data_IF_852974728796
#
_entry.id   IF_852974728796
#
_cell.length_a   1.000
_cell.length_b   1.000
_cell.length_c   1.000
_cell.angle_alpha   90.00
_cell.angle_beta   90.00
_cell.angle_gamma   90.00
#
_symmetry.space_group_name_H-M   'P 1'
#
loop_
_entity.id
_entity.type
_entity.pdbx_description
1 polymer ?
#
# COMPACT_ATOMS: atom_id res chain seq x y z
N UNK A 1 8.78 41.50 -10.13
CA UNK A 1 7.17 41.20 -9.48
C UNK A 1 7.12 39.69 -8.90
N UNK A 2 6.49 40.02 -7.48
CA UNK A 2 6.48 38.85 -6.59
C UNK A 2 5.09 38.96 -6.33
N UNK A 3 5.07 37.13 -6.59
CA UNK A 3 3.59 36.63 -6.32
C UNK A 3 3.17 35.72 -5.57
N UNK A 4 2.92 35.58 -3.99
CA UNK A 4 2.68 34.25 -2.86
C UNK A 4 1.29 34.54 -2.55
N UNK A 5 0.66 33.00 -2.86
CA UNK A 5 -0.40 32.88 -2.56
C UNK A 5 -1.00 33.43 -0.95
N UNK A 6 -1.81 33.27 -0.66
CA UNK A 6 -2.13 33.17 0.87
C UNK A 6 -2.30 31.34 1.64
N UNK A 7 -2.91 31.45 2.35
CA UNK A 7 -3.40 30.08 2.75
C UNK A 7 -4.47 29.73 2.66
N UNK A 8 -5.42 30.72 2.41
CA UNK A 8 -6.74 30.22 1.75
C UNK A 8 -6.34 30.46 0.21
N UNK A 9 -6.17 30.64 -0.77
CA UNK A 9 -6.25 30.85 -1.98
C UNK A 9 -4.76 29.29 -2.07
N UNK A 10 -3.91 29.15 -1.81
CA UNK A 10 -3.13 27.64 -1.38
C UNK A 10 -4.12 26.43 -0.98
N UNK A 11 -4.98 26.52 -0.22
CA UNK A 11 -6.07 25.29 -0.31
C UNK A 11 -7.16 25.25 -1.00
N UNK A 12 -7.94 26.65 -1.29
CA UNK A 12 -8.57 26.49 -2.27
C UNK A 12 -8.36 26.17 -3.75
N UNK A 13 -6.84 26.69 -3.94
CA UNK A 13 -6.39 26.57 -5.51
C UNK A 13 -5.29 24.89 -5.21
N UNK A 14 -5.39 24.70 -4.43
CA UNK A 14 -4.46 23.18 -4.10
C UNK A 14 -4.80 22.16 -4.95
N UNK A 15 -3.92 21.36 -4.88
CA UNK A 15 -4.14 19.25 -5.18
C UNK A 15 -4.27 18.51 -4.28
N UNK A 16 -4.91 18.04 -3.99
CA UNK A 16 -5.49 17.20 -3.15
C UNK A 16 -5.16 15.56 -3.14
N UNK A 17 -4.40 14.70 -2.10
CA UNK A 17 -4.71 13.15 -2.77
C UNK A 17 -5.81 12.55 -2.55
N UNK A 18 -6.22 11.61 -4.00
CA UNK A 18 -7.66 11.65 -4.12
C UNK A 18 -8.10 10.81 -2.53
N UNK A 19 -9.09 10.73 -2.45
CA UNK A 19 -10.24 9.84 -1.74
C UNK A 19 -9.98 8.53 -2.19
N UNK A 20 -10.06 7.50 -1.29
CA UNK A 20 -9.58 5.98 -1.99
C UNK A 20 -10.37 5.23 -1.07
N UNK A 21 -10.93 4.51 -1.79
CA UNK A 21 -11.88 3.07 -0.90
C UNK A 21 -10.99 1.83 -1.70
N UNK A 22 -10.81 1.22 -0.43
CA UNK A 22 -10.02 -0.20 -1.13
C UNK A 22 -11.09 -1.24 -0.69
N UNK A 23 -10.98 -2.19 -1.96
CA UNK A 23 -11.91 -3.93 -0.99
C UNK A 23 -10.45 -4.46 -1.83
N UNK A 24 -10.64 -5.26 -0.76
CA UNK A 24 -9.48 -6.69 -0.27
C UNK A 24 -10.02 -8.10 -0.17
N UNK A 25 -9.88 -9.27 -0.79
CA UNK A 25 -10.12 -10.06 -0.61
C UNK A 25 -9.08 -11.13 -1.20
N UNK A 26 -8.91 -12.35 0.14
CA UNK A 26 -8.01 -13.59 -0.01
C UNK A 26 -8.61 -14.61 -0.35
N UNK A 27 -8.05 -15.42 -0.97
CA UNK A 27 -8.68 -16.90 -0.94
C UNK A 27 -7.27 -17.82 -0.16
N UNK A 28 -7.70 -18.93 0.45
CA UNK A 28 -6.85 -19.37 1.18
C UNK A 28 -6.71 -20.88 1.00
N UNK A 29 -5.64 -21.54 0.95
CA UNK A 29 -5.92 -23.24 0.86
C UNK A 29 -6.26 -24.13 2.12
N UNK A 30 -5.65 -25.35 1.80
CA UNK A 30 -6.29 -26.01 2.97
C UNK A 30 -5.10 -25.89 4.41
N UNK A 31 -4.24 -25.62 4.05
CA UNK A 31 -3.26 -25.29 5.28
C UNK A 31 -3.28 -23.34 5.57
N UNK A 32 -4.32 -22.96 4.88
CA UNK A 32 -4.69 -21.69 5.72
C UNK A 32 -3.61 -20.58 4.79
N UNK A 33 -3.01 -21.10 4.07
CA UNK A 33 -1.97 -20.16 2.93
C UNK A 33 -2.44 -19.48 2.34
N UNK A 34 -2.08 -17.81 2.14
CA UNK A 34 -2.68 -17.24 1.05
C UNK A 34 -2.24 -17.81 -0.52
N UNK A 35 -3.63 -18.06 -1.23
CA UNK A 35 -3.37 -18.64 -2.79
C UNK A 35 -3.68 -17.87 -4.00
N UNK A 36 -4.38 -16.89 -3.92
CA UNK A 36 -4.90 -15.96 -4.15
C UNK A 36 -4.86 -14.54 -3.46
N UNK A 37 -5.13 -13.07 -4.49
CA UNK A 37 -5.52 -11.83 -3.90
C UNK A 37 -6.01 -10.79 -4.79
N UNK A 38 -7.12 -10.43 -4.71
CA UNK A 38 -7.79 -9.16 -5.21
C UNK A 38 -7.63 -7.75 -4.21
N UNK A 39 -7.19 -6.84 -4.77
CA UNK A 39 -6.98 -5.46 -4.34
C UNK A 39 -7.55 -4.57 -5.14
N UNK A 40 -9.02 -3.94 -5.26
CA UNK A 40 -9.62 -3.19 -5.73
C UNK A 40 -9.79 -1.94 -5.29
N UNK A 41 -9.26 -0.61 -6.18
CA UNK A 41 -9.41 0.77 -5.53
C UNK A 41 -9.98 1.63 -6.58
N UNK A 42 -10.81 2.10 -5.76
CA UNK A 42 -11.65 3.30 -6.64
C UNK A 42 -11.52 4.40 -5.89
N UNK A 43 -10.86 5.21 -7.18
CA UNK A 43 -10.42 6.80 -6.93
C UNK A 43 -10.00 7.48 -7.69
N UNK A 44 -10.30 8.45 -7.98
CA UNK A 44 -9.84 9.55 -8.83
C UNK A 44 -8.66 9.15 -9.90
N UNK A 45 -8.92 9.66 -10.63
CA UNK A 45 -7.46 9.16 -12.32
C UNK A 45 -6.40 10.54 -11.73
N UNK A 46 -5.53 10.36 -11.20
CA UNK A 46 -4.14 10.64 -11.05
C UNK A 46 -3.37 11.55 -12.33
N UNK A 47 -3.20 10.25 -12.69
CA UNK A 47 -2.30 10.44 -13.62
C UNK A 47 -2.81 11.41 -14.99
N UNK A 48 -4.14 11.25 -15.38
CA UNK A 48 -5.09 11.66 -16.24
C UNK A 48 -5.00 13.08 -16.17
N UNK A 49 -5.20 13.73 -14.85
CA UNK A 49 -5.21 15.53 -14.75
C UNK A 49 -3.54 15.69 -14.34
N UNK A 50 -2.85 15.02 -13.57
CA UNK A 50 -1.10 15.59 -13.59
C UNK A 50 -0.23 15.69 -14.62
N UNK A 51 -1.12 14.43 -15.58
CA UNK A 51 0.47 14.01 -16.79
C UNK A 51 -0.49 13.55 -18.01
N UNK A 52 -1.44 14.27 -18.33
CA UNK A 52 -2.06 13.41 -19.64
C UNK A 52 -1.73 12.71 -21.05
N UNK A 53 -0.37 13.51 -20.86
CA UNK A 53 0.69 13.32 -22.32
C UNK A 53 0.68 11.59 -21.66
N UNK A 54 1.23 11.56 -20.72
CA UNK A 54 2.26 10.24 -19.83
C UNK A 54 0.82 9.11 -20.18
N UNK A 55 -0.37 9.34 -19.32
CA UNK A 55 -1.52 9.14 -19.47
C UNK A 55 -2.03 8.10 -20.65
N UNK A 56 -1.98 9.00 -21.65
CA UNK A 56 -2.59 8.54 -22.99
C UNK A 56 -1.23 7.86 -23.55
N UNK A 57 -0.11 7.96 -23.61
CA UNK A 57 1.05 7.42 -24.18
C UNK A 57 1.43 5.85 -23.10
N UNK A 58 1.01 5.65 -21.70
CA UNK A 58 0.62 4.70 -21.13
C UNK A 58 -0.96 3.62 -21.02
N UNK A 59 -1.22 3.91 -21.93
CA UNK A 59 -2.65 2.90 -22.39
C UNK A 59 -3.82 3.18 -21.64
N UNK A 60 -3.73 4.52 -20.96
CA UNK A 60 -4.96 5.20 -20.08
C UNK A 60 -4.71 4.32 -19.17
N UNK A 61 -3.72 4.14 -18.02
CA UNK A 61 -3.57 3.52 -16.85
C UNK A 61 -3.45 4.41 -16.23
N UNK A 62 -3.43 4.70 -14.59
CA UNK A 62 -3.25 5.03 -14.11
C UNK A 62 -1.98 4.78 -13.08
N UNK A 63 -0.77 5.03 -13.41
CA UNK A 63 0.39 4.33 -12.64
C UNK A 63 0.61 5.15 -11.27
N UNK A 64 -0.26 6.13 -11.10
CA UNK A 64 0.49 6.69 -10.12
C UNK A 64 -0.43 6.40 -9.01
N UNK A 65 -2.29 6.24 -9.04
CA UNK A 65 -3.05 5.93 -8.22
C UNK A 65 -2.91 4.53 -7.90
N UNK A 66 -2.31 3.53 -8.93
CA UNK A 66 -2.54 2.18 -8.62
C UNK A 66 -1.24 1.57 -7.84
N UNK A 67 -0.37 2.59 -7.67
CA UNK A 67 1.27 2.33 -7.32
C UNK A 67 1.26 1.72 -5.83
N UNK A 68 1.93 0.67 -5.50
CA UNK A 68 1.76 -0.42 -4.41
C UNK A 68 0.66 -1.36 -3.92
N UNK A 69 -0.02 -1.39 -5.38
CA UNK A 69 -1.63 -2.56 -4.92
C UNK A 69 -1.35 -3.89 -5.78
N UNK A 70 -0.02 -4.22 -6.61
CA UNK A 70 0.15 -5.44 -7.32
C UNK A 70 0.83 -6.45 -6.29
N UNK A 71 1.52 -5.89 -5.32
CA UNK A 71 2.38 -7.06 -4.19
C UNK A 71 3.22 -7.97 -4.73
N UNK A 72 3.86 -7.04 -5.71
CA UNK A 72 5.42 -7.75 -6.36
C UNK A 72 6.12 -8.37 -5.37
N UNK A 73 6.16 -7.88 -4.47
CA UNK A 73 7.42 -8.71 -3.51
C UNK A 73 6.80 -10.07 -2.66
N UNK A 74 5.92 -9.99 -2.59
CA UNK A 74 4.89 -11.12 -1.38
C UNK A 74 4.18 -12.06 -2.67
N UNK A 75 4.60 -13.08 -2.28
CA UNK A 75 4.99 -14.38 -3.43
C UNK A 75 3.64 -15.51 -3.12
N UNK A 76 2.30 -14.60 -4.25
CA UNK A 76 1.11 -14.78 -3.78
C UNK A 76 0.75 -15.46 -5.59
N UNK A 77 0.48 -16.38 -5.60
CA UNK A 77 0.49 -16.95 -7.28
C UNK A 77 -0.62 -16.30 -8.15
N UNK A 78 -1.97 -16.03 -7.58
CA UNK A 78 -2.90 -15.31 -8.19
C UNK A 78 -3.16 -14.29 -7.66
N UNK A 79 -3.72 -13.37 -8.86
CA UNK A 79 -3.15 -11.37 -7.90
C UNK A 79 -4.08 -10.45 -8.55
N UNK A 80 -4.78 -10.10 -8.74
CA UNK A 80 -5.72 -9.19 -9.47
C UNK A 80 -5.88 -7.81 -8.65
N UNK A 81 -5.04 -6.93 -9.46
CA UNK A 81 -5.41 -5.48 -9.64
C UNK A 81 -6.11 -4.53 -10.02
N UNK A 82 -7.14 -3.48 -9.70
CA UNK A 82 -8.30 -3.46 -10.27
C UNK A 82 -8.76 -1.44 -10.02
N UNK A 83 -8.51 -0.74 -11.13
CA UNK A 83 -8.74 0.57 -10.93
C UNK A 83 -10.06 0.44 -10.95
N UNK A 84 -10.98 1.53 -10.05
CA UNK A 84 -12.76 2.01 -10.31
C UNK A 84 -12.21 3.56 -10.73
N UNK A 85 -11.86 4.30 -11.90
CA UNK A 85 -11.67 5.27 -11.93
C UNK A 85 -13.19 6.26 -11.49
N UNK A 86 -12.84 6.82 -10.31
CA UNK A 86 -13.98 8.04 -10.05
C UNK A 86 -13.79 8.98 -10.92
N UNK A 87 -14.93 10.11 -10.86
CA UNK A 87 -14.70 11.78 -11.25
C UNK A 87 -15.34 12.59 -9.93
N UNK A 88 -14.82 12.97 -9.05
CA UNK A 88 -15.23 13.35 -7.75
C UNK A 88 -14.97 14.93 -8.04
N UNK A 89 -14.32 15.34 -9.01
CA UNK A 89 -14.27 16.93 -9.37
C UNK A 89 -13.14 17.52 -8.64
N UNK A 90 -12.59 16.83 -7.80
CA UNK A 90 -11.35 17.10 -6.75
C UNK A 90 -10.69 17.29 -7.96
N UNK A 91 -9.37 18.76 -8.05
CA UNK A 91 -8.72 18.49 -8.32
C UNK A 91 -7.20 17.70 -7.31
N UNK A 92 -6.73 16.31 -7.97
CA UNK A 92 -6.16 15.82 -7.43
C UNK A 92 -4.52 15.30 -8.15
N UNK A 93 -3.61 14.98 -7.11
CA UNK A 93 -2.30 15.04 -7.18
C UNK A 93 -1.50 14.23 -6.50
N UNK A 94 -0.52 13.72 -7.18
CA UNK A 94 0.49 12.83 -6.33
C UNK A 94 0.84 13.59 -5.18
N UNK A 95 0.69 13.24 -3.55
CA UNK A 95 1.36 13.66 -2.41
C UNK A 95 2.51 12.66 -1.84
N UNK A 96 3.30 12.84 -1.06
CA UNK A 96 4.69 12.19 -0.87
C UNK A 96 3.88 10.16 -0.50
N UNK A 97 4.64 9.37 -1.06
CA UNK A 97 4.39 8.30 -1.20
C UNK A 97 3.44 8.09 -2.26
N UNK A 98 2.62 8.92 -3.36
CA UNK A 98 1.82 8.32 -4.11
C UNK A 98 0.74 7.74 -3.92
N UNK A 99 0.17 6.62 -4.92
CA UNK A 99 -0.58 5.30 -4.09
C UNK A 99 0.02 4.73 -3.29
N UNK A 100 1.44 4.13 -3.36
CA UNK A 100 1.83 3.63 -2.10
C UNK A 100 1.15 3.11 -0.95
N UNK A 101 1.24 5.04 -0.38
CA UNK A 101 0.62 5.06 0.57
C UNK A 101 -0.42 4.43 1.35
N UNK A 102 -2.09 4.90 0.57
CA UNK A 102 -2.99 4.17 0.62
C UNK A 102 -2.75 2.72 0.28
N UNK A 103 -2.51 2.66 -0.52
CA UNK A 103 -2.52 1.02 -1.24
C UNK A 103 -2.03 0.34 -0.10
N UNK A 104 -0.47 0.06 0.24
CA UNK A 104 0.16 -0.62 0.85
C UNK A 104 -0.55 -0.22 2.44
N UNK A 105 -0.84 0.89 2.89
CA UNK A 105 -2.08 0.64 4.32
C UNK A 105 -2.96 -0.11 4.12
N UNK A 106 -3.62 -0.23 3.21
CA UNK A 106 -5.27 -0.99 3.25
C UNK A 106 -4.14 -2.88 3.22
N UNK A 107 -3.41 -2.85 2.21
CA UNK A 107 -2.84 -4.46 2.12
C UNK A 107 -2.58 -4.65 3.39
N UNK A 108 -1.17 -4.07 4.33
CA UNK A 108 -0.62 -4.35 5.43
C UNK A 108 -2.12 -4.65 6.68
N UNK A 109 -2.96 -3.27 6.57
CA UNK A 109 -4.40 -3.63 7.60
C UNK A 109 -4.83 -5.18 7.15
N UNK A 110 -5.17 -5.18 5.89
CA UNK A 110 -5.82 -6.55 5.33
C UNK A 110 -4.88 -7.46 5.80
N UNK A 111 -3.72 -8.15 5.58
CA UNK A 111 -2.77 -8.95 6.02
C UNK A 111 -2.78 -9.30 7.91
N UNK A 112 -2.94 -8.19 8.54
CA UNK A 112 -3.02 -8.19 9.86
C UNK A 112 -4.35 -9.08 10.44
N UNK A 113 -5.74 -8.46 10.00
CA UNK A 113 -6.77 -9.02 9.58
C UNK A 113 -6.61 -10.51 9.62
N UNK A 114 -6.11 -10.82 8.47
CA UNK A 114 -6.08 -12.29 8.33
C UNK A 114 -4.92 -12.88 9.48
N UNK A 115 -4.06 -12.41 9.84
CA UNK A 115 -3.42 -12.87 10.82
C UNK A 115 -4.12 -13.43 11.55
N UNK A 116 -4.72 -12.17 12.59
CA UNK A 116 -5.70 -12.18 13.93
C UNK A 116 -6.41 -13.37 13.60
N UNK A 117 -7.29 -13.32 12.32
CA UNK A 117 -8.40 -14.26 11.95
C UNK A 117 -7.97 -15.99 12.17
N UNK A 118 -6.66 -16.22 11.57
CA UNK A 118 -6.10 -17.48 11.65
C UNK A 118 -5.11 -18.05 12.49
N UNK A 119 -4.75 -16.96 13.58
CA UNK A 119 -4.32 -17.32 15.05
C UNK A 119 -2.48 -17.36 14.43
N UNK A 120 -2.08 -16.70 13.22
CA UNK A 120 -0.78 -16.46 12.60
C UNK A 120 -0.45 -15.46 13.06
N UNK A 121 0.75 -15.48 13.80
CA UNK A 121 2.13 -14.07 13.75
C UNK A 121 1.75 -13.20 13.10
N UNK A 122 1.86 -12.17 13.00
CA UNK A 122 2.16 -11.22 11.57
C UNK A 122 3.21 -10.58 11.18
N UNK A 123 3.99 -11.20 11.98
CA UNK A 123 5.47 -11.01 11.26
C UNK A 123 6.00 -12.87 10.25
N UNK A 124 5.37 -13.62 11.05
CA UNK A 124 5.69 -14.90 10.50
C UNK A 124 4.51 -14.65 9.32
N UNK A 125 3.38 -14.29 9.32
CA UNK A 125 2.88 -14.44 7.59
C UNK A 125 3.61 -13.43 6.93
N UNK A 126 4.12 -12.45 7.42
CA UNK A 126 4.66 -11.96 6.31
C UNK A 126 6.25 -12.43 5.78
N UNK A 127 6.87 -12.72 6.51
CA UNK A 127 8.26 -14.01 5.93
C UNK A 127 7.70 -14.68 5.39
N UNK A 128 6.87 -15.97 5.86
CA UNK A 128 6.19 -16.61 4.36
C UNK A 128 5.70 -16.46 3.13
N UNK A 129 5.37 -15.26 3.78
CA UNK A 129 4.87 -14.59 1.88
C UNK A 129 6.39 -13.70 1.42
N UNK A 130 7.23 -13.57 2.19
CA UNK A 130 8.56 -12.88 1.36
C UNK A 130 9.40 -14.09 1.01
N UNK A 131 8.93 -15.48 1.21
CA UNK A 131 10.24 -16.84 0.44
C UNK A 131 10.93 -16.31 -0.29
N UNK A 132 10.44 -16.08 -1.62
CA UNK A 132 11.15 -15.37 -2.68
C UNK A 132 11.58 -14.25 -2.76
N UNK A 133 12.14 -13.64 -1.73
CA UNK A 133 12.51 -11.76 -1.53
C UNK A 133 13.62 -11.91 -0.56
N UNK A 134 15.05 -12.15 -0.45
CA UNK A 134 15.73 -12.63 0.35
C UNK A 134 16.13 -10.88 1.29
N UNK A 135 16.33 -10.10 0.40
CA UNK A 135 16.34 -8.78 0.78
C UNK A 135 14.79 -8.54 1.62
N UNK A 136 13.45 -8.80 1.55
CA UNK A 136 12.62 -8.68 1.97
C UNK A 136 12.56 -9.05 3.77
N UNK A 137 12.73 -10.53 3.61
CA UNK A 137 13.32 -11.45 4.87
C UNK A 137 13.95 -10.83 5.85
N UNK A 138 15.67 -10.52 5.54
CA UNK A 138 16.35 -9.60 6.20
C UNK A 138 15.96 -8.45 6.72
N UNK A 139 15.41 -7.43 6.02
CA UNK A 139 15.00 -6.23 6.80
C UNK A 139 13.60 -6.57 8.01
N UNK A 140 12.54 -7.88 8.00
CA UNK A 140 11.92 -7.76 8.48
C UNK A 140 12.23 -8.68 9.78
N UNK A 141 13.36 -9.38 10.07
CA UNK A 141 14.27 -9.71 10.78
C UNK A 141 14.38 -8.94 11.14
N UNK A 142 16.09 -7.90 10.99
CA UNK A 142 16.13 -7.43 11.27
C UNK A 142 15.61 -6.42 12.64
N UNK A 143 14.57 -5.63 11.99
CA UNK A 143 13.73 -4.73 12.02
C UNK A 143 12.87 -5.65 13.69
N UNK A 144 12.58 -6.73 13.66
CA UNK A 144 12.01 -7.45 14.66
C UNK A 144 13.03 -7.66 16.03
N UNK A 145 14.40 -7.81 15.49
CA UNK A 145 15.46 -8.25 16.35
C UNK A 145 15.42 -6.71 17.17
N UNK A 146 15.95 -5.58 15.80
CA UNK A 146 16.00 -3.97 16.81
C UNK A 146 14.97 -3.70 17.88
N UNK A 147 13.68 -4.09 17.57
CA UNK A 147 12.87 -3.64 18.62
C UNK A 147 12.26 -4.43 19.50
N UNK A 148 12.67 -5.60 19.84
CA UNK A 148 12.35 -6.71 20.61
C UNK A 148 10.89 -6.97 20.27
N UNK A 149 10.43 -6.89 19.02
CA UNK A 149 9.17 -6.74 19.10
C UNK A 149 8.17 -8.26 19.36
N UNK A 150 8.40 -9.36 19.81
CA UNK A 150 7.75 -10.32 20.45
C UNK A 150 8.14 -10.60 22.20
N UNK A 151 8.53 -9.19 22.51
CA UNK A 151 8.45 -9.16 23.84
C UNK A 151 7.60 -7.99 24.57
N UNK A 152 6.43 -8.77 25.45
CA UNK A 152 5.45 -8.34 26.12
C UNK A 152 5.64 -7.03 26.71
N UNK A 153 4.44 -6.69 26.45
CA UNK A 153 4.49 -5.07 26.87
C UNK A 153 3.32 -4.90 27.56
N UNK A 154 2.90 -4.96 28.75
CA UNK A 154 1.92 -4.67 29.54
C UNK A 154 1.25 -3.29 29.29
N UNK A 155 -0.10 -3.37 28.84
CA UNK A 155 -0.40 -1.70 28.76
C UNK A 155 -0.13 -1.58 27.15
N UNK A 156 0.81 -1.72 26.70
CA UNK A 156 0.97 -1.65 25.03
C UNK A 156 0.57 -2.52 23.56
N UNK A 157 -0.15 -1.70 22.81
CA UNK A 157 0.19 -2.28 21.85
C UNK A 157 1.64 -2.28 20.47
N UNK A 158 1.66 -3.00 19.80
CA UNK A 158 2.85 -2.87 18.46
C UNK A 158 2.31 -3.48 17.54
N UNK A 159 2.58 -2.30 16.49
CA UNK A 159 2.03 -2.84 15.11
C UNK A 159 3.08 -2.83 14.43
N UNK A 160 3.40 -3.95 13.03
CA UNK A 160 4.23 -4.28 11.91
C UNK A 160 4.16 -4.05 10.75
N UNK A 161 5.02 -3.48 9.79
CA UNK A 161 4.48 -3.56 8.96
C UNK A 161 5.26 -3.93 7.43
N UNK A 162 5.72 -4.23 6.15
CA UNK A 162 6.75 -4.22 5.73
C UNK A 162 5.99 -3.42 4.30
N UNK A 163 6.64 -3.06 3.68
CA UNK A 163 6.53 -2.48 2.25
C UNK A 163 7.40 -2.94 1.07
N UNK A 164 7.27 -3.24 0.14
CA UNK A 164 8.29 -2.15 -0.97
C UNK A 164 7.98 -1.09 -1.47
N UNK A 165 8.74 -0.03 -1.85
CA UNK A 165 8.33 1.32 -2.79
C UNK A 165 9.95 1.15 -3.46
N UNK A 166 8.72 1.39 -5.05
CA UNK A 166 10.35 1.53 -6.04
C UNK A 166 11.36 0.57 -6.21
N UNK A 167 11.18 -0.28 -5.45
CA UNK A 167 12.50 -1.29 -5.17
C UNK A 167 13.24 -1.51 -4.21
N UNK A 168 13.19 -0.18 -3.26
CA UNK A 168 13.60 -0.52 -1.75
C UNK A 168 12.54 -1.13 -0.73
N UNK A 169 13.25 -1.77 0.05
CA UNK A 169 12.42 -2.89 1.09
C UNK A 169 12.56 -2.03 2.53
N UNK A 170 11.45 -1.76 3.25
CA UNK A 170 11.14 -1.23 3.98
C UNK A 170 10.78 -1.93 5.25
N UNK A 171 10.76 -2.36 6.09
CA UNK A 171 9.98 -2.66 7.94
C UNK A 171 10.47 -1.68 8.49
N UNK A 172 8.64 -2.03 9.45
CA UNK A 172 9.21 -0.81 10.53
C UNK A 172 7.96 -1.36 11.67
N UNK A 173 8.56 -1.23 13.06
CA UNK A 173 7.85 -1.57 14.27
C UNK A 173 7.31 -0.11 14.71
N UNK A 174 5.84 -0.16 15.24
CA UNK A 174 5.65 0.94 16.11
C UNK A 174 4.74 0.77 17.15
#
# INVERSE_FOLDING_TARGET
MKVLWTREDDVKNGRFRPLSVHYLRAGLDGAGRIVAWQHRVACDEITAFQDPVRYKGGGERDFLAMAGSELRTYDIPNRLSEQLPQQTGIRTSSLRGIGFGPNKFATEAFLDEIAVRHGIDPVDLRLQLLKNTPRGQAVVREVVAMSDYRRARPGRGLGFSFIDYSGTMVAAVA
#
